data_IF_369650388443
#
_entry.id   IF_369650388443
#
_cell.length_a   1.000
_cell.length_b   1.000
_cell.length_c   1.000
_cell.angle_alpha   90.00
_cell.angle_beta   90.00
_cell.angle_gamma   90.00
#
_symmetry.space_group_name_H-M   'P 1'
#
loop_
_entity.id
_entity.type
_entity.pdbx_description
1 polymer ?
#
# COMPACT_ATOMS: atom_id res chain seq x y z
N UNK A 1 -24.71 -6.51 19.26
CA UNK A 1 -23.23 -6.22 19.17
C UNK A 1 -23.71 -5.87 17.64
N UNK A 2 -22.38 -4.97 17.49
CA UNK A 2 -21.82 -4.64 15.80
C UNK A 2 -20.14 -4.85 15.88
N UNK A 3 -20.17 -5.45 14.88
CA UNK A 3 -18.55 -5.53 14.40
C UNK A 3 -18.20 -4.68 13.49
N UNK A 4 -16.63 -4.16 13.49
CA UNK A 4 -16.47 -3.42 12.51
C UNK A 4 -15.03 -4.07 12.15
N UNK A 5 -14.77 -4.66 10.71
CA UNK A 5 -14.13 -5.45 10.14
C UNK A 5 -12.98 -4.68 9.22
N UNK A 6 -11.91 -4.65 9.42
CA UNK A 6 -10.59 -3.53 9.30
C UNK A 6 -9.53 -3.90 8.20
N UNK A 7 -9.66 -4.79 7.71
CA UNK A 7 -8.75 -5.27 6.56
C UNK A 7 -9.25 -6.58 5.83
N UNK A 8 -10.01 -6.15 4.89
CA UNK A 8 -10.94 -7.17 4.13
C UNK A 8 -10.26 -7.85 2.95
N UNK A 9 -8.90 -7.52 2.80
CA UNK A 9 -8.07 -7.92 1.30
C UNK A 9 -7.12 -8.96 1.79
N UNK A 10 -7.07 -9.09 3.03
CA UNK A 10 -5.81 -10.46 2.82
C UNK A 10 -6.52 -11.46 4.02
N UNK A 11 -7.08 -12.73 4.50
CA UNK A 11 -6.45 -13.82 3.44
C UNK A 11 -7.70 -13.45 2.53
N UNK A 12 -8.27 -14.03 1.06
CA UNK A 12 -9.05 -14.33 0.15
C UNK A 12 -10.28 -14.79 0.99
N UNK A 13 -10.22 -15.99 1.73
CA UNK A 13 -11.55 -16.13 2.91
C UNK A 13 -11.72 -15.67 3.97
N UNK A 14 -11.78 -14.07 3.92
CA UNK A 14 -12.22 -13.50 4.86
C UNK A 14 -13.08 -13.17 5.52
N UNK A 15 -14.00 -13.23 4.27
CA UNK A 15 -15.46 -12.82 4.01
C UNK A 15 -15.88 -14.29 4.53
N UNK A 16 -15.74 -15.33 4.73
CA UNK A 16 -16.45 -16.30 5.47
C UNK A 16 -16.05 -16.17 7.10
N UNK A 17 -15.37 -15.39 7.89
CA UNK A 17 -16.00 -14.83 9.06
C UNK A 17 -17.06 -13.85 8.98
N UNK A 18 -17.31 -12.98 7.89
CA UNK A 18 -18.11 -12.17 8.29
C UNK A 18 -19.39 -12.78 7.86
N UNK A 19 -19.30 -14.07 6.72
CA UNK A 19 -20.60 -14.42 6.71
C UNK A 19 -21.03 -15.18 7.75
N UNK A 20 -20.06 -15.94 8.61
CA UNK A 20 -20.28 -16.64 9.70
C UNK A 20 -21.18 -15.91 11.26
N UNK A 21 -20.34 -14.32 11.33
CA UNK A 21 -21.14 -13.67 11.81
C UNK A 21 -22.63 -13.55 11.43
N UNK A 22 -22.44 -12.51 9.95
CA UNK A 22 -24.03 -12.98 9.57
C UNK A 22 -25.09 -13.45 9.77
N UNK A 23 -24.65 -14.99 9.55
CA UNK A 23 -25.39 -16.20 10.13
C UNK A 23 -25.88 -15.85 11.25
N UNK A 24 -25.35 -15.85 12.14
CA UNK A 24 -25.62 -15.43 13.48
C UNK A 24 -26.44 -14.46 14.13
N UNK A 25 -26.84 -13.30 12.96
CA UNK A 25 -27.50 -12.49 13.31
C UNK A 25 -26.56 -11.14 13.76
N UNK A 26 -25.11 -10.96 13.41
CA UNK A 26 -24.57 -9.95 13.74
C UNK A 26 -24.74 -8.99 12.79
N UNK A 27 -24.63 -7.74 12.97
CA UNK A 27 -24.61 -6.67 12.37
C UNK A 27 -23.10 -5.99 12.01
N UNK A 28 -22.37 -6.43 10.55
CA UNK A 28 -20.88 -6.46 10.36
C UNK A 28 -20.83 -5.57 9.04
N UNK A 29 -19.82 -4.12 9.63
CA UNK A 29 -19.52 -3.40 8.43
C UNK A 29 -18.31 -3.38 8.28
N UNK A 30 -18.27 -3.23 7.05
CA UNK A 30 -16.97 -4.05 5.99
C UNK A 30 -16.82 -2.54 5.41
N UNK A 31 -15.81 -1.66 5.97
CA UNK A 31 -14.58 -0.48 5.06
C UNK A 31 -13.47 -0.63 5.67
N UNK A 32 -12.47 -0.93 4.35
CA UNK A 32 -11.37 -0.77 4.06
C UNK A 32 -10.56 0.24 4.97
N UNK A 33 -10.25 -0.09 6.32
CA UNK A 33 -9.39 1.22 6.75
C UNK A 33 -8.48 2.02 5.82
N UNK A 34 -7.73 0.97 5.33
CA UNK A 34 -6.20 1.16 4.41
C UNK A 34 -6.49 0.77 3.19
N UNK A 35 -5.82 1.40 2.49
CA UNK A 35 -5.76 0.86 1.05
C UNK A 35 -3.87 1.09 0.72
N UNK A 36 -3.11 -0.24 1.22
CA UNK A 36 -1.63 -0.20 1.32
C UNK A 36 -1.00 -0.38 -0.36
N UNK A 37 0.53 -0.23 -0.46
CA UNK A 37 0.91 -0.21 -1.67
C UNK A 37 2.39 -0.61 -1.36
N UNK A 38 2.88 -1.68 -2.46
CA UNK A 38 4.20 -1.80 -2.46
C UNK A 38 4.38 -0.93 -3.55
N UNK A 39 5.77 -0.03 -3.14
CA UNK A 39 5.91 1.41 -4.60
C UNK A 39 7.98 0.59 -4.51
N UNK A 40 7.87 0.58 -5.78
CA UNK A 40 9.28 0.41 -6.01
C UNK A 40 10.08 1.32 -6.93
N UNK A 41 11.10 1.61 -6.55
CA UNK A 41 11.86 2.39 -7.59
C UNK A 41 13.48 1.62 -7.76
N UNK A 42 13.76 1.93 -9.60
CA UNK A 42 14.94 1.33 -9.95
C UNK A 42 16.15 2.08 -9.77
N UNK A 43 17.22 2.39 -9.59
CA UNK A 43 18.09 3.94 -9.74
C UNK A 43 18.93 3.99 -10.85
N UNK A 44 19.26 2.67 -11.33
CA UNK A 44 19.89 2.35 -12.82
C UNK A 44 18.96 2.98 -13.48
N UNK A 45 19.32 3.47 -14.75
CA UNK A 45 18.57 4.28 -16.51
C UNK A 45 17.46 4.84 -15.80
N UNK A 46 17.31 5.63 -14.86
CA UNK A 46 15.63 6.01 -14.65
C UNK A 46 16.24 7.39 -13.39
N UNK A 47 15.54 8.42 -14.18
CA UNK A 47 15.62 9.76 -13.70
C UNK A 47 14.34 10.40 -13.26
N UNK A 48 14.47 10.24 -11.50
CA UNK A 48 12.82 10.32 -10.96
C UNK A 48 12.91 11.73 -11.25
N UNK A 49 11.57 12.72 -10.87
CA UNK A 49 11.78 13.70 -10.64
C UNK A 49 11.40 14.04 -9.02
N UNK A 50 11.71 13.40 -8.43
CA UNK A 50 11.23 13.73 -6.60
C UNK A 50 12.36 13.01 -6.71
N UNK A 51 13.93 13.41 -5.53
CA UNK A 51 15.09 12.55 -5.14
C UNK A 51 14.04 11.55 -3.84
N UNK A 52 14.91 10.45 -3.56
CA UNK A 52 14.51 9.37 -2.68
C UNK A 52 14.20 10.42 -0.87
N UNK A 53 14.71 11.57 -0.47
CA UNK A 53 14.84 12.20 0.30
C UNK A 53 13.33 13.02 0.85
N UNK A 54 12.80 13.74 -0.77
CA UNK A 54 11.96 14.60 -1.32
C UNK A 54 10.69 13.33 -1.01
N UNK A 55 10.79 12.28 -1.69
CA UNK A 55 10.11 11.24 -1.98
C UNK A 55 9.72 11.07 -0.32
N UNK A 56 10.22 10.72 0.15
CA UNK A 56 10.36 10.07 2.03
C UNK A 56 9.25 11.34 2.77
N UNK A 57 9.91 12.36 2.07
CA UNK A 57 9.53 13.69 3.09
C UNK A 57 7.70 13.90 2.59
N UNK A 58 7.20 13.58 1.67
CA UNK A 58 6.19 13.52 0.98
C UNK A 58 5.43 12.57 1.39
N UNK A 59 5.55 11.55 1.22
CA UNK A 59 5.16 9.88 1.77
C UNK A 59 4.66 10.46 3.51
N UNK A 60 5.68 11.03 4.17
CA UNK A 60 5.47 11.26 5.51
C UNK A 60 4.98 10.12 6.44
N UNK A 61 4.00 10.65 7.25
CA UNK A 61 3.80 9.57 8.30
C UNK A 61 2.58 8.49 7.28
N UNK A 62 2.52 8.47 5.94
CA UNK A 62 1.64 6.92 5.38
C UNK A 62 2.66 6.01 4.97
N UNK A 63 3.92 6.28 5.06
CA UNK A 63 4.88 5.42 5.38
C UNK A 63 5.25 4.50 6.48
N UNK A 64 5.07 3.03 5.94
CA UNK A 64 4.89 1.96 7.11
C UNK A 64 6.78 1.44 6.84
N UNK A 65 6.61 1.68 5.80
CA UNK A 65 8.89 0.79 5.78
C UNK A 65 9.16 1.06 4.46
N UNK A 66 10.65 1.69 4.63
CA UNK A 66 11.30 2.00 3.39
C UNK A 66 12.72 0.87 3.48
N UNK A 67 13.60 0.89 2.53
CA UNK A 67 14.25 -0.19 2.62
C UNK A 67 14.71 -0.64 1.24
N UNK A 68 16.01 -1.59 1.27
CA UNK A 68 16.18 -2.19 0.05
C UNK A 68 15.37 -3.40 -0.46
N UNK A 69 14.99 -3.10 -1.92
CA UNK A 69 14.30 -4.84 -2.03
C UNK A 69 14.93 -5.96 -2.04
N UNK A 70 14.66 -7.07 -1.72
CA UNK A 70 15.67 -8.23 -1.31
C UNK A 70 15.96 -8.66 -2.41
N UNK A 71 17.39 -9.32 -2.50
CA UNK A 71 18.00 -9.48 -4.37
C UNK A 71 17.01 -10.65 -4.98
N UNK A 72 16.46 -11.70 -4.20
CA UNK A 72 15.32 -12.30 -5.20
C UNK A 72 14.55 -11.54 -5.85
N UNK A 73 14.37 -10.15 -5.81
CA UNK A 73 13.37 -9.73 -6.19
C UNK A 73 13.59 -8.11 -6.73
N UNK A 74 14.62 -8.21 -7.14
CA UNK A 74 14.87 -7.12 -7.34
C UNK A 74 15.16 -6.84 -8.75
N UNK A 75 15.34 -8.39 -10.14
CA UNK A 75 15.08 -8.12 -11.24
C UNK A 75 13.74 -7.18 -11.99
N UNK A 76 12.84 -7.95 -10.95
CA UNK A 76 11.14 -7.28 -11.36
C UNK A 76 11.00 -6.12 -10.66
N UNK A 77 10.81 -5.79 -9.43
CA UNK A 77 10.33 -4.84 -8.65
C UNK A 77 11.55 -3.27 -8.84
N UNK A 78 12.79 -3.56 -9.27
CA UNK A 78 13.90 -2.74 -9.10
C UNK A 78 14.79 -2.91 -7.37
N UNK A 79 15.14 -1.75 -7.13
CA UNK A 79 16.66 -1.73 -6.03
C UNK A 79 15.78 -1.29 -4.66
N UNK A 80 14.23 -0.67 -4.51
CA UNK A 80 14.29 0.37 -3.63
C UNK A 80 12.86 0.21 -3.03
N UNK A 81 12.35 -0.09 -1.88
CA UNK A 81 10.95 -0.43 -1.45
C UNK A 81 10.31 0.66 -0.65
N UNK A 82 8.91 1.07 -0.52
CA UNK A 82 8.46 1.68 0.07
C UNK A 82 6.96 0.92 0.25
N UNK A 83 6.64 0.96 1.42
CA UNK A 83 5.46 0.30 1.94
C UNK A 83 4.72 1.36 2.69
N UNK A 84 3.39 1.81 1.67
CA UNK A 84 2.52 2.68 2.38
C UNK A 84 1.39 2.42 2.35
N UNK A 85 0.39 3.50 3.25
CA UNK A 85 -0.82 3.02 3.52
C UNK A 85 -1.48 4.55 3.48
N UNK A 86 -2.85 4.32 2.76
CA UNK A 86 -3.76 5.54 3.08
C UNK A 86 -4.98 5.08 3.10
N UNK A 87 -5.99 5.87 3.39
CA UNK A 87 -7.50 6.01 4.10
C UNK A 87 -8.08 6.40 2.52
N UNK A 88 -7.76 6.67 1.38
CA UNK A 88 -8.60 6.78 0.22
C UNK A 88 -7.31 6.08 -0.88
N UNK A 89 -8.18 5.48 -1.89
CA UNK A 89 -7.35 5.19 -2.79
C UNK A 89 -6.54 5.88 -3.59
N UNK A 90 -7.52 7.09 -4.15
CA UNK A 90 -7.17 7.72 -4.90
C UNK A 90 -5.89 8.83 -4.46
N UNK A 91 -5.45 8.77 -3.46
CA UNK A 91 -4.04 9.25 -2.56
C UNK A 91 -3.42 8.09 -2.75
N UNK A 92 -3.72 6.89 -2.66
CA UNK A 92 -2.27 5.62 -3.03
C UNK A 92 -1.97 6.26 -4.49
N UNK A 93 -3.24 6.11 -5.17
CA UNK A 93 -2.59 6.49 -6.53
C UNK A 93 -1.64 7.66 -6.50
N UNK A 94 -2.00 8.67 -5.89
CA UNK A 94 -1.26 10.07 -6.12
C UNK A 94 0.20 10.08 -5.78
N UNK A 95 0.31 8.77 -4.73
CA UNK A 95 1.56 8.70 -3.70
C UNK A 95 2.76 7.97 -4.83
N UNK A 96 2.03 6.93 -5.57
CA UNK A 96 2.40 6.01 -6.61
C UNK A 96 2.74 6.65 -7.74
N UNK A 97 1.88 7.60 -7.97
CA UNK A 97 2.37 8.95 -9.70
C UNK A 97 4.00 9.89 -9.13
N UNK A 98 3.87 10.24 -7.65
CA UNK A 98 4.81 11.08 -7.26
C UNK A 98 6.53 9.75 -7.33
N UNK A 99 6.43 8.73 -6.94
CA UNK A 99 7.74 7.47 -7.02
C UNK A 99 7.83 7.68 -8.43
N UNK A 100 6.84 7.85 -9.60
CA UNK A 100 7.29 7.00 -10.81
C UNK A 100 7.34 7.83 -11.76
N UNK A 101 6.69 9.04 -11.57
CA UNK A 101 7.10 10.48 -12.60
C UNK A 101 8.74 11.02 -12.86
N UNK A 102 8.94 10.76 -14.08
CA UNK A 102 10.12 10.60 -14.48
C UNK A 102 10.76 12.26 -14.90
N UNK A 103 11.80 13.01 -14.72
CA UNK A 103 12.43 13.73 -14.95
C UNK A 103 12.92 13.97 -16.41
N UNK A 104 12.16 14.82 -17.52
CA UNK A 104 12.48 14.93 -18.85
C UNK A 104 14.14 15.48 -19.25
#
# INVERSE_FOLDING_TARGET
>A
MNFVFISPQFPPHFYLFVQALREQGFRVLLEPHFHAGHITRRHHHRHYQLSREQLLERLGGNLLLHGPTPPAYRGNLGDEMFLVRYTKLADLHQAISWAHTQAR
#
